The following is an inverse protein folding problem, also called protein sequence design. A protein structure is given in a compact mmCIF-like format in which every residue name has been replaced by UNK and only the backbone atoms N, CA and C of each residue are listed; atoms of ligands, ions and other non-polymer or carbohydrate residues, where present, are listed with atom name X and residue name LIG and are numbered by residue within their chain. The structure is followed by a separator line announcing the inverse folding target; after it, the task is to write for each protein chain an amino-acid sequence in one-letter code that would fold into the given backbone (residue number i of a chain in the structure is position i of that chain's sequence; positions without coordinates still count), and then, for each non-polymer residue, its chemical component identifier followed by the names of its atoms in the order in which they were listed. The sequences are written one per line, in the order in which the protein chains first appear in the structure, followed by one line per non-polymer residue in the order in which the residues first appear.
data_IF_363706079098
#
_entry.id   IF_363706079098
#
_cell.length_a   1.000
_cell.length_b   1.000
_cell.length_c   1.000
_cell.angle_alpha   90.00
_cell.angle_beta   90.00
_cell.angle_gamma   90.00
#
_symmetry.space_group_name_H-M   'P 1'
#
loop_
_entity.id
_entity.type
_entity.pdbx_description
1 polymer ?
#
# COMPACT_ATOMS: atom_id res chain seq x y z
N UNK A 1 -25.94 8.28 -23.59
CA UNK A 1 -24.88 7.62 -22.82
C UNK A 1 -25.04 5.84 -22.86
N UNK A 2 -23.85 5.02 -22.95
CA UNK A 2 -24.56 3.71 -22.74
C UNK A 2 -24.08 3.43 -21.21
N UNK A 3 -25.12 2.56 -20.58
CA UNK A 3 -24.53 2.67 -19.24
C UNK A 3 -23.51 2.20 -18.78
N UNK A 4 -23.09 1.93 -17.18
CA UNK A 4 -22.72 0.44 -16.64
C UNK A 4 -23.12 -0.32 -16.78
N UNK A 5 -21.95 -1.55 -17.53
CA UNK A 5 -22.20 -3.40 -17.32
C UNK A 5 -22.60 -3.46 -15.66
N UNK A 6 -23.65 -4.41 -16.05
CA UNK A 6 -24.80 -5.16 -14.74
C UNK A 6 -23.29 -5.16 -13.59
N UNK A 7 -22.79 -5.86 -14.71
CA UNK A 7 -21.25 -6.67 -13.43
C UNK A 7 -20.62 -6.14 -12.47
N UNK A 8 -20.51 -4.48 -13.24
CA UNK A 8 -19.95 -3.81 -11.96
C UNK A 8 -20.48 -3.15 -11.19
N UNK A 9 -22.05 -3.13 -10.88
CA UNK A 9 -22.38 -2.40 -10.18
C UNK A 9 -22.25 -3.24 -8.69
N UNK A 10 -22.08 -4.23 -8.23
CA UNK A 10 -21.06 -4.97 -7.26
C UNK A 10 -20.26 -4.33 -7.24
N UNK A 11 -19.34 -3.84 -7.77
CA UNK A 11 -18.16 -3.38 -7.13
C UNK A 11 -18.30 -2.13 -6.32
N UNK A 12 -18.80 -1.14 -6.89
CA UNK A 12 -19.24 0.53 -6.33
C UNK A 12 -20.45 0.31 -5.11
N UNK A 13 -21.02 -0.81 -4.75
CA UNK A 13 -21.66 -0.99 -3.49
C UNK A 13 -21.48 -0.20 -2.37
N UNK A 14 -19.96 -0.08 -2.10
CA UNK A 14 -19.62 -0.03 -0.89
C UNK A 14 -19.27 1.88 -1.34
N UNK A 15 -19.12 2.34 -1.96
CA UNK A 15 -19.05 3.93 -2.35
C UNK A 15 -19.99 4.74 -1.74
N UNK A 16 -21.69 4.29 -1.80
CA UNK A 16 -22.38 4.76 -1.36
C UNK A 16 -22.47 4.88 0.13
N UNK A 17 -21.73 3.84 0.97
CA UNK A 17 -21.83 3.74 2.15
C UNK A 17 -20.82 4.65 2.73
N UNK A 18 -19.96 5.23 1.90
CA UNK A 18 -18.63 6.09 2.27
C UNK A 18 -19.31 7.47 3.02
N UNK A 19 -19.57 7.99 3.60
CA UNK A 19 -20.06 9.09 4.30
C UNK A 19 -19.04 10.33 4.25
N UNK A 20 -17.74 9.79 4.13
CA UNK A 20 -16.29 10.71 3.69
C UNK A 20 -16.29 11.26 2.63
N UNK A 21 -16.93 10.46 1.27
CA UNK A 21 -16.58 10.89 -0.04
C UNK A 21 -17.52 11.84 -0.65
N UNK A 22 -16.75 12.81 -0.84
CA UNK A 22 -17.61 14.44 -1.24
C UNK A 22 -18.57 14.14 -1.80
N UNK A 23 -19.76 14.83 -2.00
CA UNK A 23 -20.68 15.19 -3.10
C UNK A 23 -20.49 15.04 -4.33
N UNK A 24 -21.04 14.19 -5.55
CA UNK A 24 -21.02 13.58 -6.41
C UNK A 24 -19.93 13.30 -7.04
N UNK A 25 -19.19 12.68 -6.20
CA UNK A 25 -17.93 11.78 -6.42
C UNK A 25 -18.29 10.22 -6.89
N UNK A 26 -19.34 9.53 -6.54
CA UNK A 26 -19.87 8.29 -6.72
C UNK A 26 -20.36 8.47 -8.42
N UNK A 27 -21.18 9.81 -8.45
CA UNK A 27 -21.49 9.81 -9.69
C UNK A 27 -20.44 10.62 -10.75
N UNK A 28 -19.33 10.79 -10.25
CA UNK A 28 -17.85 10.89 -11.03
C UNK A 28 -16.97 10.04 -11.57
N UNK A 29 -17.50 8.59 -10.61
CA UNK A 29 -16.90 7.33 -10.89
C UNK A 29 -17.87 6.63 -11.68
N UNK A 30 -18.99 6.96 -11.97
CA UNK A 30 -20.27 6.40 -12.83
C UNK A 30 -19.81 6.88 -14.17
N UNK A 31 -19.65 8.17 -13.96
CA UNK A 31 -19.61 8.43 -15.53
C UNK A 31 -18.07 8.18 -16.52
N UNK A 32 -17.44 8.78 -15.18
CA UNK A 32 -15.67 7.63 -15.56
C UNK A 32 -15.76 6.61 -16.38
N UNK A 33 -16.67 5.36 -15.45
CA UNK A 33 -16.24 3.86 -16.09
C UNK A 33 -17.37 4.36 -17.46
N UNK A 34 -18.69 4.68 -17.05
CA UNK A 34 -19.45 4.86 -18.21
C UNK A 34 -19.19 5.38 -19.54
N UNK A 35 -18.49 6.28 -19.94
CA UNK A 35 -17.65 7.22 -21.06
C UNK A 35 -16.63 6.52 -21.62
N UNK A 36 -16.47 5.40 -21.05
CA UNK A 36 -14.57 4.77 -21.52
C UNK A 36 -15.39 3.28 -22.04
N UNK A 37 -15.42 3.32 -22.88
CA UNK A 37 -15.98 1.69 -23.48
C UNK A 37 -15.14 0.56 -23.01
N UNK A 38 -13.76 1.02 -23.15
CA UNK A 38 -12.63 0.17 -22.76
C UNK A 38 -12.71 -0.19 -21.04
N UNK A 39 -12.97 0.74 -20.20
CA UNK A 39 -12.83 0.61 -18.85
C UNK A 39 -13.92 -0.25 -18.56
N UNK A 40 -15.13 0.01 -19.16
CA UNK A 40 -16.62 -0.72 -18.83
C UNK A 40 -16.16 -2.33 -18.93
N UNK A 41 -15.26 -2.05 -20.51
CA UNK A 41 -15.47 -3.67 -20.82
C UNK A 41 -13.91 -4.34 -19.66
N UNK A 42 -13.07 -3.22 -19.41
CA UNK A 42 -11.93 -4.03 -18.44
C UNK A 42 -12.81 -4.71 -17.35
N UNK A 43 -13.53 -3.42 -16.44
CA UNK A 43 -13.78 -4.02 -14.94
C UNK A 43 -14.51 -4.82 -15.16
N UNK A 44 -15.88 -4.93 -15.90
CA UNK A 44 -16.48 -6.00 -15.92
C UNK A 44 -16.58 -7.25 -16.23
N UNK A 45 -15.23 -7.30 -17.03
CA UNK A 45 -14.46 -9.15 -17.43
C UNK A 45 -13.76 -8.99 -15.81
N UNK A 46 -12.96 -8.12 -15.39
CA UNK A 46 -12.72 -8.44 -13.99
C UNK A 46 -13.35 -8.56 -12.78
N UNK A 47 -14.36 -7.98 -12.94
CA UNK A 47 -15.88 -8.35 -12.24
C UNK A 47 -16.01 -9.91 -12.04
N UNK A 48 -16.31 -10.53 -13.16
CA UNK A 48 -16.75 -11.44 -13.44
C UNK A 48 -15.66 -13.01 -13.25
N UNK A 49 -14.28 -12.21 -13.56
CA UNK A 49 -13.22 -13.26 -13.16
C UNK A 49 -12.96 -13.58 -11.92
N UNK A 50 -13.20 -12.53 -11.40
CA UNK A 50 -13.21 -12.72 -9.43
C UNK A 50 -11.39 -12.02 -9.20
N UNK A 51 -10.98 -10.82 -10.24
CA UNK A 51 -9.66 -10.44 -10.06
C UNK A 51 -10.24 -9.12 -9.78
N UNK A 52 -11.10 -8.37 -9.58
CA UNK A 52 -11.72 -7.17 -8.95
C UNK A 52 -13.10 -7.24 -8.32
N UNK A 53 -13.15 -7.67 -7.15
CA UNK A 53 -14.56 -7.71 -6.39
C UNK A 53 -15.21 -6.18 -5.31
N UNK A 54 -13.90 -5.42 -5.38
CA UNK A 54 -14.27 -3.87 -4.94
C UNK A 54 -13.78 -2.75 -5.39
N UNK A 55 -15.02 -1.78 -5.67
CA UNK A 55 -13.90 -0.68 -5.64
C UNK A 55 -14.49 0.46 -4.47
N UNK A 56 -13.31 1.33 -3.62
CA UNK A 56 -12.88 1.77 -2.49
C UNK A 56 -12.27 2.87 -2.72
N UNK A 57 -12.49 3.83 -1.44
CA UNK A 57 -11.59 5.13 -1.69
C UNK A 57 -10.91 4.70 -0.40
N UNK A 58 -9.60 5.74 -0.63
CA UNK A 58 -8.52 5.37 0.69
C UNK A 58 -8.08 6.82 1.11
N UNK A 59 -8.06 6.86 2.05
CA UNK A 59 -7.83 8.20 2.80
C UNK A 59 -6.63 8.60 3.25
N UNK A 60 -5.59 7.17 3.24
CA UNK A 60 -4.53 7.87 3.85
C UNK A 60 -3.34 7.29 3.22
N UNK A 61 -3.63 7.26 2.17
CA UNK A 61 -2.28 7.05 0.99
C UNK A 61 -2.02 8.17 -0.50
N UNK A 62 -0.92 8.66 -0.22
CA UNK A 62 -0.15 9.77 -1.11
C UNK A 62 -0.20 9.03 -2.63
N UNK A 63 -0.55 8.37 -3.43
CA UNK A 63 -1.29 8.14 -4.51
C UNK A 63 -2.06 8.37 -5.36
N UNK A 64 -2.67 8.07 -6.89
CA UNK A 64 -3.73 8.57 -7.39
C UNK A 64 -4.43 7.24 -7.07
N UNK A 65 -4.32 5.88 -6.80
CA UNK A 65 -5.08 4.88 -6.16
C UNK A 65 -3.83 3.58 -5.91
N UNK A 66 -4.54 2.59 -5.91
CA UNK A 66 -3.76 1.43 -5.40
C UNK A 66 -5.09 0.23 -5.53
N UNK A 67 -4.48 -0.90 -6.07
CA UNK A 67 -5.22 -2.48 -5.84
C UNK A 67 -4.51 -3.36 -4.75
N UNK A 68 -5.57 -3.91 -4.38
CA UNK A 68 -4.77 -4.59 -3.27
C UNK A 68 -5.40 -6.02 -3.32
N UNK A 69 -5.09 -6.83 -3.24
CA UNK A 69 -5.01 -8.74 -3.07
C UNK A 69 -5.86 -8.66 -2.15
N UNK A 70 -6.37 -10.06 -2.93
CA UNK A 70 -7.55 -10.88 -1.48
C UNK A 70 -6.87 -11.01 -0.21
N UNK A 71 -7.43 -10.77 1.02
CA UNK A 71 -7.27 -11.12 2.20
C UNK A 71 -8.05 -11.98 2.72
N UNK A 72 -7.89 -12.27 4.10
CA UNK A 72 -9.25 -13.39 4.80
C UNK A 72 -10.07 -12.15 5.28
N UNK A 73 -11.39 -12.32 4.79
CA UNK A 73 -12.47 -11.06 5.19
C UNK A 73 -12.32 -9.97 4.32
N UNK A 74 -11.87 -9.78 2.80
CA UNK A 74 -11.53 -8.48 1.92
C UNK A 74 -11.43 -9.26 0.87
N UNK A 75 -12.55 -8.97 -0.20
CA UNK A 75 -11.95 -9.61 -1.58
C UNK A 75 -11.38 -8.51 -2.21
N UNK A 76 -10.73 -8.85 -3.59
CA UNK A 76 -9.65 -7.90 -4.48
C UNK A 76 -10.32 -6.18 -4.62
N UNK A 77 -9.30 -5.36 -4.18
CA UNK A 77 -10.31 -4.11 -3.77
C UNK A 77 -9.04 -3.20 -5.06
N UNK A 78 -10.15 -2.03 -5.98
CA UNK A 78 -9.24 -1.19 -6.38
C UNK A 78 -9.77 -0.19 -4.86
N UNK A 79 -9.08 0.72 -4.88
CA UNK A 79 -8.83 1.69 -3.89
C UNK A 79 -8.56 2.72 -4.93
N UNK A 80 -9.43 3.97 -4.93
CA UNK A 80 -9.15 5.28 -5.42
C UNK A 80 -8.59 6.32 -4.23
N UNK A 81 -7.74 7.01 -4.60
CA UNK A 81 -7.44 7.96 -3.66
C UNK A 81 -8.45 8.81 -3.26
N UNK A 82 -8.34 9.44 -2.24
CA UNK A 82 -9.28 10.46 -1.96
C UNK A 82 -8.76 11.91 -2.17
N UNK A 83 -7.41 11.93 -2.55
CA UNK A 83 -6.94 13.08 -2.65
C UNK A 83 -7.43 13.83 -4.03
N UNK A 84 -7.55 12.64 -5.15
CA UNK A 84 -7.88 13.13 -6.71
C UNK A 84 -9.21 13.61 -6.50
N UNK A 85 -9.89 13.95 -5.57
CA UNK A 85 -11.47 14.14 -5.33
C UNK A 85 -11.35 16.17 -4.42
N UNK A 86 -9.63 16.26 -4.25
CA UNK A 86 -9.74 17.54 -3.30
C UNK A 86 -8.82 18.36 -4.46
N UNK A 87 -8.18 17.74 -5.22
CA UNK A 87 -6.60 18.47 -5.94
C UNK A 87 -7.49 18.73 -7.45
N UNK A 88 -8.65 18.31 -8.43
CA UNK A 88 -9.19 18.46 -9.36
C UNK A 88 -10.31 18.15 -9.48
N UNK A 89 -11.71 18.85 -10.37
CA UNK A 89 -13.21 18.60 -10.13
C UNK A 89 -13.53 18.55 -11.33
N UNK A 90 -14.75 18.00 -12.08
CA UNK A 90 -15.39 18.06 -13.38
C UNK A 90 -14.65 17.17 -14.59
N UNK A 91 -14.22 17.52 -15.29
CA UNK A 91 -13.37 17.16 -16.59
C UNK A 91 -12.21 16.35 -16.26
N UNK A 92 -11.32 17.51 -15.60
CA UNK A 92 -10.43 16.67 -14.96
C UNK A 92 -10.03 15.31 -14.16
N UNK A 93 -11.28 16.18 -13.20
CA UNK A 93 -11.66 14.76 -12.13
C UNK A 93 -11.50 13.17 -13.22
N UNK A 94 -12.80 13.28 -13.91
CA UNK A 94 -12.71 12.00 -14.40
C UNK A 94 -11.98 11.18 -15.77
N UNK A 95 -11.64 12.56 -16.41
CA UNK A 95 -9.75 11.87 -17.18
C UNK A 95 -9.49 11.60 -15.97
N UNK A 96 -8.47 12.20 -15.02
CA UNK A 96 -7.84 11.56 -13.82
C UNK A 96 -8.54 10.21 -13.43
N UNK A 97 -9.49 10.15 -12.96
CA UNK A 97 -10.15 8.99 -12.41
C UNK A 97 -9.74 7.75 -13.74
N UNK A 98 -10.05 8.16 -15.02
CA UNK A 98 -10.17 6.62 -15.88
C UNK A 98 -8.83 6.59 -16.03
N UNK A 99 -7.93 7.33 -15.81
CA UNK A 99 -6.54 6.04 -15.91
C UNK A 99 -6.18 5.51 -14.87
N UNK A 100 -6.33 6.13 -13.56
CA UNK A 100 -6.19 5.45 -12.25
C UNK A 100 -7.19 4.06 -12.64
N UNK A 101 -8.08 3.97 -12.36
CA UNK A 101 -8.86 3.01 -12.63
C UNK A 101 -8.76 1.79 -13.36
N UNK A 102 -8.10 2.16 -14.75
CA UNK A 102 -7.74 1.84 -16.09
C UNK A 102 -6.70 0.83 -15.42
N UNK A 103 -5.29 1.51 -15.30
CA UNK A 103 -4.14 1.20 -14.23
C UNK A 103 -4.18 -0.05 -13.52
N UNK A 104 -5.13 0.57 -12.25
CA UNK A 104 -5.27 0.00 -10.64
C UNK A 104 -6.49 -2.05 -11.23
N UNK A 105 -7.08 -2.11 -12.59
CA UNK A 105 -8.01 -3.20 -12.87
C UNK A 105 -6.80 -3.62 -13.27
N UNK A 106 -5.94 -3.15 -14.24
CA UNK A 106 -4.86 -4.42 -14.82
C UNK A 106 -3.80 -4.94 -13.52
N UNK A 107 -3.82 -4.22 -12.44
CA UNK A 107 -2.95 -5.00 -11.48
C UNK A 107 -3.92 -5.93 -10.85
N UNK A 108 -5.55 -6.03 -10.75
CA UNK A 108 -5.57 -7.05 -10.35
C UNK A 108 -5.66 -8.06 -11.58
N UNK A 109 -6.13 -7.87 -12.86
CA UNK A 109 -6.26 -9.04 -14.14
C UNK A 109 -4.71 -9.79 -13.89
N UNK A 110 -3.63 -8.64 -13.45
CA UNK A 110 -2.50 -9.44 -13.32
C UNK A 110 -1.96 -10.23 -12.47
N UNK A 111 -2.94 -9.97 -10.91
CA UNK A 111 -2.37 -10.22 -9.91
C UNK A 111 -1.83 -12.25 -9.81
N UNK A 112 -2.35 -12.59 -10.37
CA UNK A 112 -1.99 -14.61 -10.75
C UNK A 112 -0.57 -14.18 -11.15
N UNK A 113 -0.30 -13.69 -12.25
CA UNK A 113 0.87 -14.00 -12.84
C UNK A 113 2.03 -13.01 -12.15
N UNK A 114 1.59 -12.17 -11.26
CA UNK A 114 2.80 -11.56 -10.20
C UNK A 114 2.87 -12.49 -8.91
N UNK A 115 1.56 -13.20 -8.46
CA UNK A 115 2.04 -14.25 -7.89
C UNK A 115 3.13 -15.39 -7.70
N UNK A 116 2.64 -16.13 -9.36
CA UNK A 116 4.14 -17.00 -9.95
C UNK A 116 4.99 -16.36 -10.59
N UNK A 117 5.19 -15.63 -10.81
CA UNK A 117 6.82 -14.43 -10.78
C UNK A 117 7.17 -15.11 -9.60
N UNK A 118 6.70 -14.60 -8.23
CA UNK A 118 7.54 -14.60 -7.15
C UNK A 118 7.49 -15.80 -7.27
N UNK A 119 6.44 -16.79 -7.11
CA UNK A 119 7.08 -18.71 -6.46
C UNK A 119 8.05 -18.95 -7.80
N UNK A 120 8.38 -18.91 -9.15
CA UNK A 120 9.60 -18.83 -10.25
C UNK A 120 11.01 -18.54 -9.28
N UNK A 121 10.29 -17.29 -8.99
CA UNK A 121 11.75 -16.60 -8.48
C UNK A 121 12.35 -17.44 -6.85
N UNK A 122 11.40 -18.10 -5.94
CA UNK A 122 11.95 -18.83 -5.02
C UNK A 122 12.42 -19.88 -5.70
N UNK A 123 11.91 -20.53 -6.72
CA UNK A 123 12.41 -22.21 -7.02
C UNK A 123 13.33 -21.80 -7.26
N UNK A 124 13.86 -20.72 -8.35
CA UNK A 124 15.04 -20.33 -8.93
C UNK A 124 16.28 -20.28 -7.52
N UNK A 125 15.91 -19.27 -6.68
CA UNK A 125 16.88 -19.20 -5.67
C UNK A 125 16.86 -20.60 -5.43
N UNK A 126 16.07 -21.22 -4.40
CA UNK A 126 16.01 -22.99 -4.13
C UNK A 126 17.35 -23.28 -4.86
N UNK A 127 17.16 -23.48 -6.61
CA UNK A 127 18.02 -24.07 -7.59
C UNK A 127 19.13 -23.58 -7.32
N UNK A 128 19.67 -22.51 -7.19
CA UNK A 128 20.73 -22.16 -7.36
C UNK A 128 21.39 -22.19 -6.07
N UNK A 129 20.91 -22.52 -4.77
CA UNK A 129 20.88 -23.04 -3.19
C UNK A 129 21.35 -24.69 -3.36
N UNK A 130 20.96 -25.29 -4.19
CA UNK A 130 20.79 -26.68 -4.69
C UNK A 130 21.87 -26.60 -4.97
N UNK A 131 22.73 -26.30 -6.19
CA UNK A 131 23.95 -25.86 -7.20
C UNK A 131 24.81 -25.67 -6.13
N UNK A 132 24.74 -24.75 -5.17
CA UNK A 132 25.69 -24.21 -4.45
C UNK A 132 26.27 -25.27 -3.51
N UNK A 133 25.40 -25.82 -2.95
CA UNK A 133 25.03 -27.27 -1.97
C UNK A 133 25.61 -28.35 -2.44
N UNK A 134 26.11 -28.48 -3.99
CA UNK A 134 26.19 -29.72 -4.41
C UNK A 134 27.47 -29.81 -4.94
N UNK A 135 28.15 -28.45 -5.17
CA UNK A 135 29.64 -28.05 -5.84
C UNK A 135 30.32 -27.51 -4.66
N UNK A 136 29.70 -27.66 -3.65
CA UNK A 136 30.75 -27.24 -2.10
C UNK A 136 31.07 -25.43 -2.18
N UNK A 137 30.47 -25.03 -3.14
CA UNK A 137 30.30 -23.28 -3.46
C UNK A 137 30.07 -22.36 -1.77
N UNK A 138 31.17 -21.86 -1.13
CA UNK A 138 30.65 -21.28 -0.10
C UNK A 138 30.00 -19.94 -0.54
N UNK A 139 29.89 -19.41 -1.70
CA UNK A 139 28.72 -18.63 -2.07
C UNK A 139 28.06 -18.67 -3.31
N UNK A 140 26.87 -18.29 -3.36
CA UNK A 140 25.52 -18.26 -4.54
C UNK A 140 25.48 -16.65 -5.22
N UNK A 141 25.45 -16.81 -6.38
CA UNK A 141 25.03 -15.23 -7.45
C UNK A 141 23.79 -15.81 -7.66
N UNK A 142 22.84 -14.75 -6.80
CA UNK A 142 21.59 -14.45 -6.92
C UNK A 142 21.32 -13.60 -8.28
N UNK A 143 22.14 -12.74 -8.35
CA UNK A 143 21.61 -11.34 -9.66
C UNK A 143 20.98 -11.90 -10.50
N UNK A 144 21.01 -12.64 -11.34
CA UNK A 144 20.49 -13.25 -12.61
C UNK A 144 18.74 -13.99 -11.78
N UNK A 145 18.71 -14.33 -10.83
CA UNK A 145 17.11 -14.67 -10.76
C UNK A 145 16.18 -13.22 -10.07
N UNK A 146 16.75 -12.40 -9.25
CA UNK A 146 16.73 -11.10 -8.77
C UNK A 146 16.14 -10.16 -9.63
N UNK A 147 17.18 -10.49 -11.00
CA UNK A 147 16.79 -9.55 -12.01
C UNK A 147 15.68 -10.20 -13.35
N UNK A 148 15.54 -11.42 -12.99
CA UNK A 148 14.20 -12.31 -13.69
C UNK A 148 12.92 -11.70 -12.97
N UNK A 149 13.13 -11.49 -11.57
CA UNK A 149 11.22 -10.87 -10.73
C UNK A 149 11.34 -9.20 -11.06
N UNK A 150 12.62 -8.68 -11.24
CA UNK A 150 12.47 -7.23 -11.26
C UNK A 150 11.90 -6.78 -12.46
N UNK A 151 12.27 -8.01 -13.86
CA UNK A 151 11.85 -7.62 -14.87
C UNK A 151 10.58 -7.99 -15.20
N UNK A 152 9.96 -8.83 -14.29
CA UNK A 152 8.63 -9.06 -14.05
C UNK A 152 7.60 -7.57 -13.67
N UNK A 153 8.17 -7.57 -12.57
CA UNK A 153 7.64 -5.95 -11.83
C UNK A 153 7.45 -4.96 -12.82
N UNK A 154 8.64 -4.82 -13.67
CA UNK A 154 8.61 -3.79 -14.40
C UNK A 154 7.47 -3.97 -15.68
N UNK A 155 7.78 -5.47 -16.32
CA UNK A 155 6.69 -5.25 -17.42
C UNK A 155 5.20 -5.25 -16.67
N UNK A 156 5.39 -5.84 -15.25
CA UNK A 156 3.83 -5.32 -14.39
C UNK A 156 3.40 -4.08 -14.84
N UNK A 157 3.67 -3.21 -14.28
CA UNK A 157 3.80 -1.76 -14.14
C UNK A 157 3.38 -1.20 -15.51
N UNK A 158 4.35 -1.69 -16.73
CA UNK A 158 4.12 -0.89 -17.54
C UNK A 158 2.64 -1.49 -18.71
N UNK A 159 1.98 -2.98 -18.09
CA UNK A 159 1.09 -2.76 -18.64
C UNK A 159 -0.43 -2.74 -18.05
N UNK A 160 0.14 -2.34 -16.49
CA UNK A 160 -0.78 -1.87 -15.67
C UNK A 160 -1.22 0.05 -16.40
N UNK A 161 0.35 0.51 -16.98
CA UNK A 161 0.38 1.98 -17.37
C UNK A 161 -0.35 2.10 -19.02
N UNK A 162 -0.28 1.20 -19.71
CA UNK A 162 -0.88 1.22 -21.23
C UNK A 162 -2.12 0.98 -21.23
N UNK A 163 -2.72 0.18 -19.79
CA UNK A 163 -4.34 0.05 -19.74
C UNK A 163 -5.08 1.58 -19.34
N UNK A 164 -3.93 1.76 -18.94
CA UNK A 164 -4.58 3.49 -17.76
C UNK A 164 -4.78 4.03 -19.28
N UNK A 165 -3.52 4.46 -19.82
CA UNK A 165 -3.79 5.29 -21.48
C UNK A 165 -5.09 5.10 -22.26
N UNK A 166 -4.67 3.47 -22.29
CA UNK A 166 -6.24 2.77 -23.09
C UNK A 166 -7.34 3.75 -22.56
N UNK A 167 -7.51 3.33 -21.61
CA UNK A 167 -8.73 3.61 -20.62
C UNK A 167 -9.46 5.25 -20.86
N UNK A 168 -8.27 6.37 -21.04
CA UNK A 168 -8.40 7.67 -21.05
C UNK A 168 -8.50 7.74 -23.07
N UNK A 169 -7.44 6.94 -23.35
CA UNK A 169 -7.91 7.47 -24.63
C UNK A 169 -9.64 6.99 -25.87
N UNK A 170 -9.56 5.49 -24.97
CA UNK A 170 -11.36 5.30 -24.74
C UNK A 170 -12.45 6.21 -24.66
N UNK A 171 -12.18 6.86 -23.66
CA UNK A 171 -13.33 8.00 -23.18
C UNK A 171 -12.90 9.26 -24.19
N UNK A 172 -11.77 9.81 -24.39
CA UNK A 172 -11.82 10.68 -25.23
C UNK A 172 -11.93 11.06 -26.58
N UNK A 173 -11.93 9.43 -27.23
CA UNK A 173 -12.78 9.28 -28.66
C UNK A 173 -14.12 8.72 -28.51
N UNK A 174 -14.94 8.01 -27.90
CA UNK A 174 -16.40 8.21 -27.06
C UNK A 174 -16.76 9.63 -27.08
N UNK A 175 -16.37 10.44 -26.12
CA UNK A 175 -16.43 11.85 -26.02
C UNK A 175 -16.48 12.99 -27.20
N UNK A 176 -15.72 12.90 -28.09
CA UNK A 176 -15.18 13.55 -29.56
C UNK A 176 -14.90 12.03 -30.50
N UNK A 177 -16.37 12.07 -30.85
CA UNK A 177 -16.02 11.01 -32.35
C UNK A 177 -16.17 11.65 -33.42
N UNK A 178 -15.97 13.06 -33.57
CA UNK A 178 -15.67 13.43 -35.07
C UNK A 178 -13.65 14.18 -35.32
N UNK A 179 -13.33 13.91 -33.91
CA UNK A 179 -11.65 14.23 -34.28
C UNK A 179 -10.82 12.73 -35.00
N UNK A 180 -9.83 13.17 -35.67
CA UNK A 180 -9.15 12.28 -36.22
C UNK A 180 -8.08 11.79 -35.44
N UNK A 181 -7.13 10.56 -35.77
CA UNK A 181 -6.39 10.33 -34.60
C UNK A 181 -4.92 11.37 -34.10
N UNK A 182 -4.56 12.00 -35.03
CA UNK A 182 -3.50 12.86 -34.73
C UNK A 182 -4.23 13.90 -33.73
N UNK A 183 -5.29 14.30 -33.60
CA UNK A 183 -6.08 15.39 -32.49
C UNK A 183 -6.43 14.37 -31.41
N UNK A 184 -7.07 13.41 -31.07
CA UNK A 184 -6.93 12.72 -30.47
C UNK A 184 -5.56 12.22 -29.63
N UNK A 185 -4.31 11.61 -30.72
CA UNK A 185 -3.26 11.64 -29.93
C UNK A 185 -2.57 12.94 -28.92
N UNK A 186 -2.45 14.00 -29.52
CA UNK A 186 -2.60 15.32 -28.87
C UNK A 186 -3.22 15.73 -27.86
N UNK A 187 -4.74 15.36 -28.09
CA UNK A 187 -5.20 15.23 -26.51
C UNK A 187 -4.93 14.19 -25.64
N UNK A 188 -5.03 13.18 -26.03
CA UNK A 188 -4.14 12.44 -24.75
C UNK A 188 -3.39 12.62 -24.18
N UNK A 189 -2.18 12.90 -25.11
CA UNK A 189 -0.48 13.39 -24.32
C UNK A 189 -1.00 14.64 -23.82
N UNK A 190 -2.13 15.39 -24.13
CA UNK A 190 -2.17 17.03 -23.08
C UNK A 190 -2.90 16.48 -21.73
N UNK A 191 -3.95 15.75 -22.00
CA UNK A 191 -4.95 15.43 -20.79
C UNK A 191 -4.18 14.37 -20.19
N UNK A 192 -3.50 13.20 -20.22
CA UNK A 192 -2.92 12.21 -19.63
C UNK A 192 -1.84 12.68 -18.44
N UNK A 193 -2.25 12.00 -17.07
CA UNK A 193 -0.52 12.54 -15.86
C UNK A 193 0.22 11.56 -16.02
N UNK A 194 0.09 10.68 -17.06
CA UNK A 194 1.47 9.98 -17.35
C UNK A 194 2.80 10.10 -17.65
N UNK A 195 3.64 10.09 -17.33
CA UNK A 195 5.38 10.07 -17.60
C UNK A 195 5.60 9.42 -19.01
N UNK A 196 4.92 9.12 -19.59
CA UNK A 196 4.67 8.63 -20.86
C UNK A 196 4.11 9.23 -21.82
N UNK A 197 3.45 10.54 -21.48
CA UNK A 197 2.72 11.57 -22.50
C UNK A 197 3.63 12.88 -21.98
N UNK A 198 4.37 13.34 -23.23
CA UNK A 198 5.24 14.71 -23.02
C UNK A 198 4.77 15.89 -23.05
N UNK A 199 5.14 17.25 -22.53
CA UNK A 199 4.84 18.11 -22.75
C UNK A 199 4.58 19.01 -23.75
N UNK A 200 5.03 18.28 -24.99
CA UNK A 200 4.71 18.86 -26.13
C UNK A 200 3.69 18.15 -26.95
N UNK A 201 2.78 17.77 -26.67
CA UNK A 201 1.99 16.91 -27.07
C UNK A 201 1.69 15.70 -27.59
N UNK A 202 2.91 14.91 -27.21
CA UNK A 202 3.14 13.78 -28.03
C UNK A 202 3.08 12.92 -26.90
N UNK A 203 3.14 11.21 -27.44
CA UNK A 203 3.75 9.92 -26.20
C UNK A 203 5.04 9.74 -26.42
N UNK A 204 5.39 9.45 -26.05
CA UNK A 204 7.23 9.49 -25.29
C UNK A 204 7.75 8.55 -26.77
N UNK A 205 8.72 8.69 -26.84
CA UNK A 205 9.71 7.81 -27.73
C UNK A 205 9.46 5.87 -27.50
N UNK A 206 8.59 5.65 -28.78
CA UNK A 206 8.42 4.19 -28.74
C UNK A 206 7.30 3.87 -28.99
N UNK A 207 6.56 4.84 -28.81
CA UNK A 207 4.65 4.75 -28.21
C UNK A 207 4.02 5.25 -29.57
N UNK A 208 3.71 4.85 -30.27
CA UNK A 208 2.71 4.78 -31.35
C UNK A 208 1.28 4.98 -31.29
N UNK A 209 0.57 5.68 -31.10
CA UNK A 209 -0.60 6.22 -31.18
C UNK A 209 -1.65 4.84 -31.86
N UNK A 210 -1.30 4.50 -33.04
CA UNK A 210 -1.69 3.26 -33.21
C UNK A 210 -1.95 1.87 -32.65
N UNK A 211 -0.70 1.65 -31.91
CA UNK A 211 0.02 0.52 -30.80
C UNK A 211 -1.23 0.32 -29.52
N UNK A 212 -0.86 1.84 -29.12
CA UNK A 212 -1.80 2.04 -27.91
C UNK A 212 -2.95 2.09 -28.23
N UNK A 213 -3.69 2.69 -29.41
CA UNK A 213 -5.27 2.35 -29.23
C UNK A 213 -5.94 1.74 -29.60
N UNK A 214 -4.92 0.44 -30.90
CA UNK A 214 -5.95 -0.42 -31.52
C UNK A 214 -5.32 -1.87 -31.20
N UNK A 215 -3.99 -2.10 -31.03
CA UNK A 215 -3.26 -3.44 -31.07
C UNK A 215 -3.99 -3.70 -29.76
N UNK A 216 -3.91 -5.44 -29.64
CA UNK A 216 -4.29 -5.92 -28.42
C UNK A 216 -2.75 -6.07 -27.54
N UNK A 217 -3.18 -5.85 -26.25
CA UNK A 217 -1.79 -6.02 -24.96
C UNK A 217 -1.03 -7.58 -25.52
N UNK A 218 -1.31 -8.04 -26.11
CA UNK A 218 -0.46 -9.42 -26.11
C UNK A 218 0.35 -9.14 -27.57
N UNK A 219 0.21 -8.17 -28.38
CA UNK A 219 0.48 -7.86 -29.77
C UNK A 219 1.81 -6.48 -29.37
N UNK A 220 1.47 -6.01 -28.04
CA UNK A 220 2.26 -5.05 -27.89
C UNK A 220 3.66 -4.77 -27.20
N UNK A 221 4.54 -5.80 -27.62
CA UNK A 221 5.47 -6.01 -26.45
C UNK A 221 6.49 -5.13 -26.81
N UNK A 222 6.33 -4.34 -27.88
CA UNK A 222 7.49 -3.28 -28.14
C UNK A 222 6.54 -1.75 -27.31
N UNK A 223 5.59 -1.99 -27.66
CA UNK A 223 4.71 -0.81 -26.36
C UNK A 223 4.85 -0.76 -25.23
N UNK A 224 4.54 -2.24 -24.95
CA UNK A 224 5.43 -2.68 -23.42
C UNK A 224 6.27 -1.99 -22.76
N UNK A 225 7.65 -2.22 -24.12
CA UNK A 225 9.04 -2.20 -23.67
C UNK A 225 9.23 -0.47 -23.53
N UNK A 226 8.36 0.49 -24.69
CA UNK A 226 8.52 1.74 -25.11
C UNK A 226 7.97 2.50 -23.43
N UNK A 227 7.09 1.99 -22.85
CA UNK A 227 6.27 2.28 -22.07
C UNK A 227 7.31 2.15 -20.10
N UNK A 228 7.67 0.84 -20.39
CA UNK A 228 8.98 0.06 -19.19
C UNK A 228 9.74 1.62 -19.15
N UNK A 229 10.30 1.97 -20.51
CA UNK A 229 11.29 2.94 -20.15
C UNK A 229 11.12 4.59 -19.70
N UNK A 230 9.63 4.86 -20.21
CA UNK A 230 8.99 5.84 -19.68
C UNK A 230 8.82 6.26 -18.49
N UNK A 231 7.79 4.98 -18.22
CA UNK A 231 7.22 4.92 -17.08
C UNK A 231 8.03 4.18 -15.73
N UNK A 232 8.59 2.80 -15.95
CA UNK A 232 9.17 2.64 -14.92
C UNK A 232 10.20 3.11 -14.67
N UNK A 233 11.40 3.21 -15.70
CA UNK A 233 12.68 3.64 -15.59
C UNK A 233 12.91 4.76 -15.19
N UNK A 234 12.09 5.81 -15.10
CA UNK A 234 12.04 7.04 -14.55
C UNK A 234 11.93 7.47 -12.88
N UNK A 235 12.44 8.54 -12.84
CA UNK A 235 12.60 8.38 -11.07
C UNK A 235 10.97 8.86 -10.55
N UNK A 236 10.80 7.37 -9.53
CA UNK A 236 9.56 7.56 -8.82
C UNK A 236 9.06 8.66 -7.40
N UNK A 237 8.21 8.30 -6.76
CA UNK A 237 7.85 8.91 -5.58
C UNK A 237 7.01 7.65 -4.71
N UNK A 238 7.36 6.53 -5.08
CA UNK A 238 6.88 5.15 -4.47
C UNK A 238 7.32 4.84 -2.96
N UNK A 239 6.86 3.88 -2.48
CA UNK A 239 7.22 3.48 -1.20
C UNK A 239 6.42 4.35 -0.21
N UNK A 240 6.39 4.17 1.31
CA UNK A 240 6.21 4.71 2.56
C UNK A 240 6.32 6.40 2.37
N UNK A 241 7.17 6.66 2.21
CA UNK A 241 8.41 8.15 2.12
C UNK A 241 7.96 9.20 0.61
N UNK A 242 7.50 8.11 -0.27
CA UNK A 242 7.04 8.45 -1.22
C UNK A 242 8.41 8.96 -2.16
N UNK A 243 9.40 8.77 -1.96
CA UNK A 243 10.93 9.19 -2.47
C UNK A 243 11.34 7.95 -3.33
N UNK A 244 10.90 7.02 -3.25
CA UNK A 244 11.83 6.04 -3.93
C UNK A 244 11.28 5.29 -5.47
N UNK A 245 11.78 4.82 -6.25
CA UNK A 245 11.83 4.73 -7.64
C UNK A 245 11.15 2.88 -7.24
N UNK A 246 10.43 2.53 -9.06
CA UNK A 246 10.45 1.24 -9.15
C UNK A 246 10.86 0.18 -8.55
N UNK A 247 12.18 0.14 -9.10
CA UNK A 247 13.29 -0.58 -9.04
C UNK A 247 13.26 -0.91 -7.40
N UNK A 248 13.80 0.20 -6.21
CA UNK A 248 13.87 -0.46 -5.16
C UNK A 248 12.78 -0.83 -4.42
N UNK A 249 11.64 -0.11 -4.69
CA UNK A 249 10.31 -0.79 -4.53
C UNK A 249 9.73 -2.00 -4.60
N UNK A 250 10.16 -2.90 -5.67
CA UNK A 250 9.93 -4.03 -6.39
C UNK A 250 10.70 -4.99 -5.21
N UNK A 251 12.41 -4.21 -5.32
CA UNK A 251 13.65 -5.10 -4.63
C UNK A 251 13.32 -5.85 -3.21
N UNK A 252 12.45 -4.99 -2.79
CA UNK A 252 12.07 -5.46 -1.33
C UNK A 252 11.63 -7.02 -1.46
N UNK A 253 11.08 -7.65 -2.91
CA UNK A 253 10.40 -8.63 -2.10
C UNK A 253 11.52 -10.12 -2.72
N UNK A 254 12.57 -10.19 -3.63
CA UNK A 254 12.79 -11.16 -3.70
C UNK A 254 14.03 -10.71 -2.29
N UNK A 255 14.46 -9.90 -2.17
CA UNK A 255 15.61 -9.77 -0.79
C UNK A 255 14.74 -10.00 0.43
N UNK A 256 13.48 -9.62 0.34
CA UNK A 256 12.82 -10.53 1.68
C UNK A 256 12.50 -12.13 1.98
N UNK A 257 12.36 -12.64 0.52
CA UNK A 257 12.12 -14.00 0.58
C UNK A 257 13.98 -14.65 0.39
N UNK A 258 14.59 -13.76 0.15
CA UNK A 258 15.87 -14.93 0.28
C UNK A 258 15.92 -14.71 2.11
N UNK A 259 15.80 -13.29 2.60
CA UNK A 259 16.34 -13.59 3.92
C UNK A 259 15.29 -14.24 5.01
N UNK A 260 13.94 -14.16 4.50
CA UNK A 260 12.94 -15.30 5.43
C UNK A 260 13.65 -16.55 5.46
N UNK A 261 14.20 -17.12 4.47
CA UNK A 261 13.97 -18.66 3.97
C UNK A 261 16.00 -18.48 4.06
N UNK A 262 16.56 -17.65 3.97
CA UNK A 262 18.61 -18.19 4.51
C UNK A 262 18.10 -18.73 6.32
N UNK A 263 17.29 -18.46 7.00
CA UNK A 263 17.83 -18.78 8.43
C UNK A 263 16.78 -20.21 8.14
N UNK A 264 16.43 -21.14 7.34
CA UNK A 264 15.66 -22.28 7.30
C UNK A 264 16.91 -23.17 6.67
N UNK A 265 17.67 -22.62 6.22
CA UNK A 265 18.72 -23.76 5.54
C UNK A 265 20.21 -24.41 6.41
N UNK A 266 19.82 -23.72 8.00
CA UNK A 266 20.86 -23.72 8.88
C UNK A 266 20.85 -25.30 9.92
N UNK A 267 20.11 -26.05 9.28
CA UNK A 267 19.76 -27.48 9.96
C UNK A 267 21.39 -28.52 9.40
N UNK A 268 22.28 -28.07 10.39
CA UNK A 268 23.27 -28.93 10.14
C UNK A 268 24.79 -28.21 9.46
N UNK A 269 24.51 -26.99 8.88
CA UNK A 269 25.46 -26.70 7.98
C UNK A 269 25.47 -24.83 7.95
N UNK A 270 26.71 -24.12 7.60
CA UNK A 270 26.99 -23.23 7.41
C UNK A 270 26.06 -22.71 6.24
N UNK A 271 25.22 -21.71 5.81
CA UNK A 271 24.58 -21.43 4.75
C UNK A 271 25.67 -20.73 3.41
N UNK A 272 25.50 -21.20 2.26
CA UNK A 272 26.69 -20.19 1.19
C UNK A 272 26.09 -18.81 1.73
N UNK A 273 27.24 -17.78 0.80
CA UNK A 273 27.03 -16.68 1.24
C UNK A 273 26.48 -16.29 -0.08
N UNK A 274 25.73 -15.07 0.25
CA UNK A 274 24.83 -14.20 -1.07
C UNK A 274 26.15 -13.49 -1.48
N UNK A 275 25.55 -13.51 -3.24
CA UNK A 275 26.00 -12.16 -4.08
C UNK A 275 25.14 -11.91 -5.08
N UNK A 276 24.81 -10.68 -5.12
CA UNK A 276 23.66 -10.26 -5.59
C UNK A 276 24.68 -8.55 -6.49
N UNK A 277 24.45 -8.34 -7.10
CA UNK A 277 25.36 -6.83 -7.98
C UNK A 277 23.73 -5.84 -8.01
N UNK A 278 23.64 -5.45 -6.67
CA UNK A 278 23.17 -4.68 -6.30
C UNK A 278 22.77 -3.10 -6.98
N UNK A 279 24.40 -3.00 -8.03
CA UNK A 279 24.97 -2.04 -8.81
C UNK A 279 24.19 -1.74 -10.06
N UNK A 280 24.24 -3.34 -10.64
CA UNK A 280 23.70 -3.83 -11.69
C UNK A 280 22.15 -3.82 -12.34
N UNK A 281 21.66 -4.08 -10.88
CA UNK A 281 20.07 -4.38 -10.71
C UNK A 281 19.30 -2.85 -10.52
N UNK A 282 20.85 -1.67 -9.98
CA UNK A 282 19.89 -0.34 -9.77
C UNK A 282 19.23 -0.45 -8.68
N UNK A 283 19.36 -1.62 -7.86
CA UNK A 283 19.21 -1.53 -6.68
C UNK A 283 19.89 -0.40 -5.30
N UNK A 284 19.61 0.06 -4.47
CA UNK A 284 20.08 1.03 -2.95
C UNK A 284 19.87 0.58 -1.86
N UNK A 285 20.59 -0.21 -1.39
CA UNK A 285 20.07 -0.50 0.09
C UNK A 285 19.82 0.09 1.15
N UNK A 286 19.98 1.70 1.07
CA UNK A 286 18.99 2.57 1.64
C UNK A 286 16.93 2.73 1.08
N UNK A 287 17.47 2.77 0.36
CA UNK A 287 15.75 3.11 -0.45
C UNK A 287 15.55 1.25 -0.14
N UNK A 288 15.75 0.07 -0.23
CA UNK A 288 15.31 -1.16 0.25
C UNK A 288 14.79 -1.02 1.90
N UNK A 289 15.83 -0.20 2.35
CA UNK A 289 15.49 -0.40 3.65
C UNK A 289 14.05 0.22 4.21
N UNK A 290 14.23 1.37 4.03
CA UNK A 290 12.89 2.36 4.13
C UNK A 290 11.79 2.15 3.34
N UNK A 291 11.67 1.30 2.30
CA UNK A 291 10.37 0.95 1.70
C UNK A 291 9.99 -0.51 2.27
N UNK A 292 10.97 -0.95 3.13
CA UNK A 292 10.49 -2.38 4.14
C UNK A 292 11.46 -3.17 4.03
N UNK A 293 11.81 -4.17 4.57
CA UNK A 293 12.69 -5.52 4.10
C UNK A 293 12.16 -6.34 5.22
N UNK A 294 11.26 -7.72 5.12
CA UNK A 294 10.80 -8.23 5.63
C UNK A 294 11.36 -9.71 5.88
N UNK A 295 12.69 -9.82 6.94
CA UNK A 295 13.71 -11.06 6.42
C UNK A 295 13.36 -11.93 7.38
N UNK A 296 11.82 -12.02 8.19
CA UNK A 296 11.62 -13.03 8.86
C UNK A 296 12.27 -12.96 10.38
N UNK A 297 12.58 -13.81 11.14
CA UNK A 297 13.39 -13.76 12.18
C UNK A 297 15.12 -13.30 12.06
N UNK A 298 15.71 -12.90 10.66
CA UNK A 298 16.80 -12.85 10.91
C UNK A 298 16.87 -11.00 11.10
N UNK A 299 18.10 -10.55 11.58
CA UNK A 299 18.26 -9.36 11.84
C UNK A 299 18.55 -7.95 10.79
N UNK A 300 19.97 -9.52 10.18
CA UNK A 300 20.27 -8.51 8.73
C UNK A 300 20.51 -10.30 7.03
N UNK A 301 20.17 -9.10 6.38
CA UNK A 301 20.92 -10.04 5.20
C UNK A 301 22.12 -9.89 5.07
N UNK A 302 23.22 -10.48 4.91
CA UNK A 302 24.80 -9.81 4.26
C UNK A 302 24.63 -10.49 2.60
N UNK A 303 25.10 -9.23 2.14
CA UNK A 303 24.78 -9.27 0.29
C UNK A 303 26.00 -9.39 0.12
N UNK A 304 26.72 -9.85 -0.47
CA UNK A 304 28.09 -9.55 -1.71
C UNK A 304 27.80 -8.70 -3.07
N UNK A 305 28.21 -7.34 -2.93
CA UNK A 305 27.81 -6.67 -4.50
C UNK A 305 29.48 -6.40 -4.86
N UNK A 306 30.02 -7.49 -5.41
CA UNK A 306 31.07 -7.28 -6.47
C UNK A 306 31.02 -7.31 -7.61
N UNK A 307 30.08 -6.71 -7.86
CA UNK A 307 29.88 -5.50 -9.39
C UNK A 307 30.86 -5.25 -9.65
N UNK A 308 30.92 -4.50 -11.05
CA UNK A 308 30.98 -3.30 -12.02
C UNK A 308 30.78 -2.05 -10.82
N UNK A 309 31.44 -1.45 -9.85
CA UNK A 309 31.50 -0.70 -9.21
C UNK A 309 30.51 -0.63 -7.78
N UNK A 310 30.72 -2.16 -7.46
CA UNK A 310 29.70 -2.89 -6.14
C UNK A 310 30.68 -2.39 -5.08
N UNK A 311 29.06 -2.59 -3.98
CA UNK A 311 29.93 -1.19 -2.00
C UNK A 311 30.32 -2.83 -1.81
N UNK A 312 30.81 -3.52 -2.00
CA UNK A 312 31.27 -4.91 -1.24
C UNK A 312 30.30 -5.55 -0.74
N UNK A 313 30.65 -5.82 0.49
CA UNK A 313 29.16 -6.83 1.49
C UNK A 313 28.54 -5.38 1.93
N UNK A 314 27.66 -5.68 1.79
CA UNK A 314 26.39 -5.11 2.55
C UNK A 314 25.38 -5.73 3.27
N UNK A 315 25.29 -4.86 4.51
CA UNK A 315 23.69 -5.98 5.65
C UNK A 315 23.05 -4.93 5.39
N UNK A 316 22.26 -5.64 4.60
CA UNK A 316 20.40 -4.89 4.37
C UNK A 316 19.92 -5.56 5.80
N UNK A 317 19.13 -4.26 6.87
CA UNK A 317 18.51 -4.56 7.98
C UNK A 317 17.11 -4.84 7.88
N UNK A 318 16.67 -5.96 8.70
CA UNK A 318 14.92 -6.42 8.82
C UNK A 318 14.57 -4.90 9.24
N UNK A 319 13.63 -4.47 8.49
CA UNK A 319 12.58 -3.01 9.27
C UNK A 319 11.72 -3.86 9.24
N UNK A 320 10.93 -5.13 9.37
CA UNK A 320 9.65 -5.23 9.71
C UNK A 320 7.94 -5.02 9.00
N UNK A 321 8.73 -4.35 8.03
CA UNK A 321 7.43 -4.01 7.30
C UNK A 321 7.15 -5.42 6.64
N UNK A 322 5.79 -5.82 6.82
CA UNK A 322 5.44 -7.49 6.23
C UNK A 322 4.85 -7.15 5.27
N UNK A 323 5.21 -7.32 3.97
CA UNK A 323 5.09 -7.38 2.25
C UNK A 323 4.27 -8.93 2.34
N UNK A 324 3.73 -9.13 2.85
CA UNK A 324 3.20 -10.61 2.84
C UNK A 324 3.09 -10.90 1.22
N UNK A 325 3.08 -9.82 0.80
CA UNK A 325 2.06 -10.11 -1.07
C UNK A 325 3.02 -9.08 -1.98
N UNK A 326 3.18 -9.40 -3.05
CA UNK A 326 3.89 -8.79 -4.07
C UNK A 326 3.10 -6.93 -4.46
N UNK A 327 3.74 -5.81 -4.36
CA UNK A 327 2.91 -4.60 -4.34
C UNK A 327 2.11 -4.89 -5.71
N UNK A 328 0.80 -4.20 -5.61
CA UNK A 328 0.20 -3.47 -6.88
C UNK A 328 0.66 -2.11 -6.35
N UNK A 329 1.63 -1.64 -7.45
CA UNK A 329 1.74 0.18 -6.85
C UNK A 329 0.99 0.84 -7.55
N UNK A 330 1.37 2.08 -6.62
CA UNK A 330 0.52 3.33 -6.64
C UNK A 330 0.68 3.70 -8.00
N UNK A 331 -0.84 4.30 -8.36
CA UNK A 331 -1.25 5.30 -9.66
C UNK A 331 -0.32 6.52 -9.47
N UNK A 332 0.66 6.90 -10.18
CA UNK A 332 0.78 8.64 -10.45
C UNK A 332 0.26 9.43 -9.67
N UNK A 333 1.06 9.98 -8.48
CA UNK A 333 0.42 11.51 -8.14
C UNK A 333 1.54 12.28 -8.21
N UNK A 334 0.84 13.65 -8.89
CA UNK A 334 1.36 14.94 -9.28
C UNK A 334 1.87 15.32 -7.93
N UNK A 335 3.43 16.19 -8.19
CA UNK A 335 4.31 16.80 -6.95
C UNK A 335 2.90 18.18 -6.13
N UNK A 336 2.88 17.46 -4.34
CA UNK A 336 2.97 18.60 -3.98
C UNK A 336 3.30 17.74 -2.38
N UNK A 337 3.79 18.94 -1.71
CA UNK A 337 4.17 18.93 -0.34
C UNK A 337 3.54 18.89 0.80
N UNK A 338 4.07 17.84 1.93
CA UNK A 338 2.59 17.44 3.17
C UNK A 338 2.82 18.87 3.85
N UNK A 339 1.09 18.40 4.70
CA UNK A 339 1.21 19.09 5.88
C UNK A 339 1.46 18.43 7.07
N UNK A 340 1.69 18.51 8.39
CA UNK A 340 1.94 17.67 9.09
C UNK A 340 0.74 16.83 10.22
N UNK A 341 0.50 15.67 10.32
CA UNK A 341 -0.21 15.13 11.06
C UNK A 341 -0.74 15.97 12.45
N UNK A 342 -1.68 16.08 12.79
CA UNK A 342 -1.91 16.53 14.35
C UNK A 342 -3.14 15.59 14.78
N UNK A 343 -2.91 15.40 16.17
CA UNK A 343 -3.71 14.62 17.05
C UNK A 343 -4.51 15.71 17.75
N UNK A 344 -6.05 15.25 18.06
CA UNK A 344 -6.61 16.22 18.45
C UNK A 344 -5.82 16.54 20.43
N UNK A 345 -6.58 17.55 20.74
CA UNK A 345 -6.06 18.23 22.14
C UNK A 345 -6.23 17.02 23.57
N UNK A 346 -7.75 16.27 23.41
CA UNK A 346 -7.64 14.87 24.11
C UNK A 346 -6.37 13.69 24.11
N UNK A 347 -6.68 13.73 22.78
CA UNK A 347 -5.90 12.45 22.50
C UNK A 347 -4.24 12.63 22.86
N UNK A 348 -3.85 14.35 22.29
CA UNK A 348 -2.56 14.40 22.52
C UNK A 348 -2.43 14.58 24.34
N UNK A 349 -3.05 15.13 25.13
CA UNK A 349 -3.13 14.81 26.56
C UNK A 349 -3.01 13.24 27.43
N UNK A 350 -3.56 12.56 26.49
CA UNK A 350 -3.78 11.01 26.82
C UNK A 350 -2.39 10.45 26.43
N UNK A 351 -1.93 11.11 25.53
CA UNK A 351 -0.95 10.15 25.36
C UNK A 351 0.50 10.95 25.88
N UNK A 352 0.78 12.37 26.38
CA UNK A 352 1.28 12.78 27.12
C UNK A 352 1.27 12.32 28.94
N UNK A 353 0.32 11.85 28.93
CA UNK A 353 -0.15 11.10 30.48
C UNK A 353 0.70 9.48 30.05
N UNK A 354 0.31 8.93 29.43
CA UNK A 354 0.61 7.27 29.01
C UNK A 354 2.67 7.60 28.41
N UNK A 355 2.75 8.72 27.92
CA UNK A 355 4.27 8.56 27.58
C UNK A 355 5.10 9.16 29.09
N UNK A 356 4.97 9.72 30.26
CA UNK A 356 5.15 9.54 31.58
C UNK A 356 5.41 8.86 32.54
N UNK A 357 4.40 7.64 32.20
CA UNK A 357 3.75 6.20 32.88
C UNK A 357 4.65 5.33 32.31
N UNK A 358 5.21 5.46 30.99
CA UNK A 358 6.12 4.36 30.47
C UNK A 358 7.73 5.31 30.54
N UNK A 359 7.63 6.09 30.76
CA UNK A 359 9.05 6.91 31.50
C UNK A 359 9.14 6.41 32.66
N UNK A 360 8.19 6.25 33.84
CA UNK A 360 8.42 5.92 35.25
C UNK A 360 8.63 4.45 34.99
N UNK A 361 7.85 3.58 34.17
CA UNK A 361 7.99 2.41 34.05
C UNK A 361 9.61 1.69 33.33
N UNK A 362 10.01 2.65 32.65
CA UNK A 362 11.45 2.03 31.91
C UNK A 362 12.41 2.26 33.33
N UNK A 363 12.32 3.41 33.91
CA UNK A 363 13.00 3.92 34.93
C UNK A 363 13.40 2.73 36.61
N UNK A 364 11.78 2.31 36.40
CA UNK A 364 11.90 1.14 37.58
C UNK A 364 12.50 -0.14 37.10
N UNK A 365 12.34 0.05 35.59
CA UNK A 365 13.07 -1.33 34.85
C UNK A 365 14.89 -0.85 34.77
N UNK A 366 15.38 0.13 34.69
CA UNK A 366 16.66 0.70 35.19
C UNK A 366 17.26 0.68 33.37
N UNK A 367 16.02 1.55 32.70
CA UNK A 367 15.84 1.81 31.07
C UNK A 367 15.85 3.49 30.92
N UNK A 368 16.45 4.03 30.22
CA UNK A 368 16.03 5.52 29.76
C UNK A 368 14.58 5.47 28.83
N UNK A 369 13.66 6.46 28.67
CA UNK A 369 12.52 6.57 27.82
C UNK A 369 13.64 6.49 26.15
N UNK A 370 13.12 5.92 25.12
CA UNK A 370 13.57 5.62 24.30
C UNK A 370 12.90 5.50 22.85
N UNK A 371 13.14 4.85 21.37
CA UNK A 371 12.29 4.95 20.56
C UNK A 371 11.32 4.14 20.80
N UNK A 372 11.29 3.05 21.73
CA UNK A 372 10.71 1.83 21.95
C UNK A 372 9.49 2.20 22.87
N UNK A 373 9.80 3.22 23.67
CA UNK A 373 8.86 3.49 24.47
C UNK A 373 8.15 4.12 23.84
N UNK A 374 8.91 5.12 23.42
CA UNK A 374 7.80 5.66 21.72
C UNK A 374 6.61 4.87 21.34
N UNK A 375 6.77 4.51 20.45
CA UNK A 375 6.22 3.34 19.98
C UNK A 375 5.04 2.73 21.00
N UNK A 376 5.87 2.14 21.90
CA UNK A 376 4.70 1.82 22.78
C UNK A 376 3.47 2.42 23.24
N UNK A 377 4.37 3.83 23.55
CA UNK A 377 3.36 5.02 24.02
C UNK A 377 2.05 5.51 23.30
N UNK A 378 2.55 5.19 21.99
CA UNK A 378 1.65 5.48 21.04
C UNK A 378 0.44 4.38 20.41
N UNK A 379 0.88 3.09 20.67
CA UNK A 379 0.27 1.79 20.59
C UNK A 379 -0.48 1.64 21.72
N UNK A 380 -0.11 1.73 22.81
CA UNK A 380 -1.22 2.25 24.27
C UNK A 380 -2.38 3.48 24.21
N UNK A 381 -1.91 4.41 23.69
CA UNK A 381 -2.87 5.28 23.11
C UNK A 381 -4.20 4.70 22.59
N UNK A 382 -3.57 3.92 21.39
CA UNK A 382 -4.67 3.37 20.22
C UNK A 382 -5.52 2.20 21.15
N UNK A 383 -5.29 1.38 21.85
CA UNK A 383 -5.53 0.94 22.56
C UNK A 383 -6.35 1.15 23.55
N UNK A 384 -6.22 2.29 24.22
CA UNK A 384 -6.93 3.23 25.37
C UNK A 384 -7.98 3.90 24.57
N UNK A 385 -7.88 4.12 23.43
CA UNK A 385 -9.05 5.07 22.87
C UNK A 385 -10.07 4.10 21.97
N UNK A 386 -9.70 2.72 21.70
CA UNK A 386 -10.52 1.89 21.13
C UNK A 386 -11.29 1.29 22.99
N UNK A 387 -10.56 1.29 23.86
CA UNK A 387 -11.43 1.04 24.99
C UNK A 387 -12.44 2.11 26.14
N UNK A 388 -12.18 3.17 24.89
CA UNK A 388 -13.06 4.45 25.77
C UNK A 388 -12.30 5.03 27.20
N UNK A 389 -10.79 5.01 27.48
CA UNK A 389 -10.43 5.50 28.17
C UNK A 389 -10.21 6.85 28.12
N UNK A 390 -10.38 7.77 28.90
CA UNK A 390 -9.74 8.90 28.97
C UNK A 390 -9.02 9.90 29.45
N UNK A 391 -8.36 9.21 30.31
CA UNK A 391 -6.93 9.14 31.25
C UNK A 391 -6.28 8.26 31.55
N UNK A 392 -4.97 8.02 31.51
CA UNK A 392 -4.21 6.96 31.96
C UNK A 392 -3.57 6.83 33.70
N UNK A 393 -4.39 6.74 34.29
CA UNK A 393 -3.92 6.81 36.16
C UNK A 393 -2.90 5.52 36.32
N UNK A 394 -2.95 4.45 35.57
CA UNK A 394 -1.64 3.44 35.71
C UNK A 394 -1.31 2.88 34.19
N UNK A 395 -0.06 2.90 34.09
CA UNK A 395 0.73 1.62 33.02
C UNK A 395 1.32 0.86 33.27
N UNK A 396 1.10 -0.75 33.25
CA UNK A 396 1.62 -1.43 34.42
C UNK A 396 1.91 -2.94 33.12
N UNK A 397 2.88 -3.39 34.05
CA UNK A 397 3.22 -4.79 32.76
C UNK A 397 2.63 -5.95 33.65
N UNK A 398 2.15 -7.13 32.88
CA UNK A 398 1.55 -8.16 33.39
C UNK A 398 2.14 -8.90 34.39
N UNK A 399 1.77 -9.75 35.14
CA UNK A 399 2.64 -10.61 36.24
C UNK A 399 2.75 -12.02 35.58
N UNK A 400 3.92 -12.44 36.27
CA UNK A 400 4.15 -14.06 35.73
C UNK A 400 2.76 -14.82 36.06
N UNK A 401 2.36 -15.70 35.61
CA UNK A 401 1.39 -16.52 36.31
C UNK A 401 1.79 -18.13 35.55
N UNK A 402 0.74 -19.33 36.15
CA UNK A 402 1.43 -20.54 35.59
C UNK A 402 1.80 -20.98 34.15
N UNK A 403 0.48 -20.04 33.08
CA UNK A 403 0.67 -19.94 32.24
C UNK A 403 1.15 -18.95 31.34
N UNK A 404 2.13 -17.68 31.86
CA UNK A 404 1.78 -16.85 31.12
C UNK A 404 3.36 -16.08 31.62
N UNK A 405 4.64 -15.79 31.28
CA UNK A 405 5.84 -15.01 31.61
C UNK A 405 5.12 -13.90 32.14
N UNK A 406 6.03 -13.11 33.24
CA UNK A 406 5.95 -11.73 33.50
C UNK A 406 6.56 -10.82 32.08
N UNK A 407 5.70 -9.76 32.38
CA UNK A 407 6.16 -8.94 31.02
C UNK A 407 5.30 -9.24 29.74
N UNK A 408 4.73 -10.08 29.80
CA UNK A 408 3.52 -10.65 28.42
C UNK A 408 3.38 -9.19 27.42
N UNK A 409 2.41 -8.57 28.74
CA UNK A 409 0.99 -7.73 28.49
C UNK A 409 1.61 -6.55 28.95
N UNK A 410 1.58 -5.38 28.51
CA UNK A 410 1.13 -3.90 29.17
C UNK A 410 -0.20 -3.36 28.93
N UNK A 411 -0.66 -2.74 30.04
CA UNK A 411 -2.43 -2.59 30.64
C UNK A 411 -1.76 -1.05 30.29
N UNK A 412 -3.32 -0.28 30.11
CA UNK A 412 -3.19 0.95 30.66
C UNK A 412 -4.80 1.00 31.39
N UNK A 413 -4.90 1.24 32.59
CA UNK A 413 -5.94 1.03 33.54
C UNK A 413 -6.05 3.10 33.83
N UNK A 414 -7.58 3.18 34.40
CA UNK A 414 -8.49 4.41 34.35
C UNK A 414 -9.05 3.85 35.63
N UNK A 415 -8.60 4.19 36.73
CA UNK A 415 -9.59 3.90 38.23
C UNK A 415 -8.49 3.52 38.82
N UNK A 416 -8.79 3.13 40.43
CA UNK A 416 -8.18 2.80 41.39
C UNK A 416 -7.45 1.18 40.74
N UNK A 417 -6.21 0.60 41.49
CA UNK A 417 -6.04 -0.75 40.75
C UNK A 417 -6.49 -2.11 41.45
N UNK A 418 -7.31 -1.49 42.54
CA UNK A 418 -8.11 -2.50 43.23
C UNK A 418 -9.79 -2.38 42.75
N UNK A 419 -10.28 -1.48 42.29
CA UNK A 419 -11.29 -0.93 41.96
C UNK A 419 -11.87 -2.04 40.76
N UNK A 420 -13.07 -2.94 41.09
CA UNK A 420 -13.63 -3.58 39.93
C UNK A 420 -13.93 -3.03 38.75
N UNK A 421 -14.63 -1.72 38.99
CA UNK A 421 -15.52 -1.00 37.85
C UNK A 421 -14.47 0.11 36.99
N UNK A 422 -12.88 0.05 37.51
CA UNK A 422 -11.69 0.44 36.48
C UNK A 422 -11.69 0.08 35.57
N UNK A 423 -11.40 1.08 34.24
CA UNK A 423 -11.45 0.63 32.94
C UNK A 423 -9.90 0.09 32.50
N UNK A 424 -9.92 -0.80 31.62
CA UNK A 424 -8.63 -1.61 32.10
C UNK A 424 -8.91 -2.19 30.02
N UNK A 425 -7.80 -1.99 29.47
CA UNK A 425 -6.85 -2.47 28.02
C UNK A 425 -5.70 -3.24 28.36
N UNK A 426 -5.01 -3.87 27.34
CA UNK A 426 -4.22 -4.36 27.12
C UNK A 426 -3.91 -4.72 26.01
N UNK A 427 -2.15 -4.80 25.20
CA UNK A 427 -1.89 -5.18 23.95
C UNK A 427 -0.52 -6.46 24.75
N UNK A 428 -0.01 -6.41 23.61
CA UNK A 428 1.32 -7.66 24.02
C UNK A 428 2.35 -6.19 23.69
N UNK A 429 3.25 -6.84 24.91
CA UNK A 429 4.33 -5.90 24.99
C UNK A 429 5.15 -5.99 24.31
N UNK A 430 5.33 -6.96 23.16
CA UNK A 430 6.30 -7.21 22.26
C UNK A 430 5.57 -6.35 20.84
N UNK A 431 4.31 -6.54 20.78
CA UNK A 431 3.67 -5.86 19.78
C UNK A 431 3.51 -4.33 19.54
N UNK A 432 3.37 -4.11 21.20
CA UNK A 432 3.27 -2.25 21.75
C UNK A 432 5.00 -1.72 21.32
N UNK A 433 5.94 -2.34 21.19
CA UNK A 433 7.41 -2.68 21.24
C UNK A 433 7.76 -2.21 19.63
N UNK A 434 6.91 -2.85 19.12
CA UNK A 434 7.22 -3.18 17.43
C UNK A 434 6.59 -2.34 16.41
N UNK A 435 5.36 -2.16 16.89
CA UNK A 435 4.16 -1.58 16.08
C UNK A 435 4.79 0.07 15.78
N UNK A 436 4.91 0.48 14.70
CA UNK A 436 5.45 2.02 14.44
C UNK A 436 4.61 3.21 14.77
N UNK A 437 4.86 3.85 15.45
CA UNK A 437 4.24 5.27 15.83
C UNK A 437 3.19 5.77 14.88
N UNK A 438 3.64 6.02 13.73
CA UNK A 438 2.22 6.60 12.54
C UNK A 438 1.26 5.62 12.51
N UNK A 439 1.34 3.91 13.13
CA UNK A 439 0.39 2.77 12.43
C UNK A 439 -0.45 3.37 13.72
N UNK A 440 0.17 3.48 14.91
CA UNK A 440 -0.43 3.39 16.09
C UNK A 440 -1.74 4.73 16.14
N UNK A 441 -0.45 5.55 15.47
CA UNK A 441 -1.03 7.56 15.30
C UNK A 441 -2.73 7.22 14.45
N UNK A 442 -2.41 6.57 12.73
CA UNK A 442 -3.72 6.05 12.29
C UNK A 442 -4.64 6.05 12.64
N UNK A 443 -4.73 4.64 13.92
CA UNK A 443 -5.28 3.89 14.17
C UNK A 443 -6.04 4.80 15.26
N UNK A 444 -5.53 5.59 15.77
CA UNK A 444 -5.81 6.43 17.01
C UNK A 444 -7.17 7.71 16.62
N UNK A 445 -6.43 7.70 14.91
CA UNK A 445 -7.45 8.73 14.09
C UNK A 445 -8.90 8.12 13.53
N UNK A 446 -8.72 6.82 13.36
CA UNK A 446 -9.70 5.99 12.73
C UNK A 446 -10.71 5.58 13.50
N UNK A 447 -10.29 5.62 14.98
CA UNK A 447 -10.98 5.13 16.01
C UNK A 447 -12.31 6.50 16.43
N UNK A 448 -11.50 7.44 16.63
CA UNK A 448 -12.09 8.79 16.88
C UNK A 448 -13.29 9.32 15.72
N UNK A 449 -12.72 8.73 14.30
CA UNK A 449 -13.65 9.07 13.29
C UNK A 449 -14.87 8.20 13.71
N UNK A 450 -14.92 7.07 14.01
CA UNK A 450 -15.87 6.18 14.13
C UNK A 450 -16.81 6.85 15.07
N UNK A 451 -16.06 7.18 16.60
CA UNK A 451 -17.18 7.21 18.17
C UNK A 451 -17.69 8.71 17.27
N UNK A 452 -17.28 9.70 16.74
CA UNK A 452 -18.06 10.31 16.34
C UNK A 452 -19.32 10.50 15.60
N UNK A 453 -18.55 9.17 14.71
CA UNK A 453 -19.56 9.01 13.63
C UNK A 453 -21.26 8.60 14.61
N UNK A 454 -20.91 7.13 15.60
CA UNK A 454 -21.60 6.59 16.26
C UNK A 454 -22.59 7.55 17.23
N UNK A 455 -21.97 8.44 17.75
CA UNK A 455 -22.50 9.44 18.62
C UNK A 455 -23.22 10.55 17.82
N UNK A 456 -22.80 10.65 16.34
CA UNK A 456 -23.92 11.74 15.50
C UNK A 456 -25.12 11.17 14.75
N UNK A 457 -25.42 9.52 15.16
CA UNK A 457 -25.97 8.38 14.60
C UNK A 457 -27.21 9.00 16.11
N UNK A 458 -26.38 8.91 17.18
CA UNK A 458 -27.14 8.56 18.80
C UNK A 458 -28.01 9.72 18.90
N UNK A 459 -27.49 10.86 18.46
CA UNK A 459 -28.53 12.13 18.21
C UNK A 459 -29.46 12.08 17.65
N UNK A 460 -29.05 11.96 16.42
CA UNK A 460 -29.87 11.97 15.59
C UNK A 460 -31.48 10.50 15.82
N UNK A 461 -31.17 9.24 16.29
CA UNK A 461 -32.29 8.46 17.00
C UNK A 461 -32.96 9.43 18.17
N UNK A 462 -31.84 9.94 19.12
CA UNK A 462 -32.71 10.45 20.35
C UNK A 462 -34.09 11.28 19.77
N UNK A 463 -33.42 12.79 18.62
CA UNK A 463 -33.97 13.78 17.93
C UNK A 463 -35.43 13.02 17.61
N UNK A 464 -35.34 11.99 16.86
CA UNK A 464 -36.49 11.50 16.14
C UNK A 464 -37.34 10.62 17.12
N UNK A 465 -37.19 10.02 18.32
CA UNK A 465 -37.97 9.27 19.53
C UNK A 465 -38.38 11.09 20.37
N UNK A 466 -37.38 11.58 20.49
CA UNK A 466 -38.20 13.01 20.66
C UNK A 466 -39.33 12.92 19.99
N UNK A 467 -39.54 13.34 19.05
CA UNK A 467 -40.57 13.69 17.98
C UNK A 467 -41.62 13.22 18.35
N UNK A 468 -41.19 11.55 17.53
CA UNK A 468 -42.10 11.20 17.91
C UNK A 468 -43.11 10.74 19.24
N UNK A 469 -42.72 11.15 20.14
CA UNK A 469 -43.16 11.06 21.73
C UNK A 469 -44.21 12.48 22.19
N UNK A 470 -43.74 13.31 21.38
CA UNK A 470 -44.35 14.82 21.64
C UNK A 470 -46.24 14.35 21.66
N UNK A 471 -47.16 14.63 23.01
CA UNK A 471 -48.19 14.24 22.59
C UNK A 471 -48.76 15.11 21.76
N UNK A 472 -49.88 15.41 20.74
CA UNK A 472 -50.46 15.97 19.98
C UNK A 472 -51.64 16.22 21.05
N UNK A 473 -51.65 17.61 21.10
CA UNK A 473 -52.35 18.67 21.72
C UNK A 473 -53.85 19.12 20.62
#
# INVERSE_FOLDING_TARGET
MKGIEASIEPLLSDLKADKRLPEGAEEAIRRTIADSPYLNHLLANAAKDGQVGRISVSYGHHNGGHFQDASPGSPPTIFISASNFKNSLGVELEERLTEVLGHEAMHGILAKERGAALEEFKGSYATELDAAHASRSGTVNLTDPVKKYLDKGRQDEALAEVSGLRALDSRLRNLNPTLDEAALEALLADRSGSRCAADDGRLAEGISYEALAHRPNKDGVQLTKAVEQCFYDGSGTLGRHGDSDYRNYYGTYPLSAIGASHAFLAEGRQPPSIRIDLHELGLNPQQLERNGLNLGSAKVLPIGDFGKDGLGWVELKNTGSALTTPPPTQGVAGTQSSPAHTLNPADQALLEQIRGKVEALDKANGRAFDETSERMSASLLASAKGAGITRADHVVLSRQTANSPAAQNIFVVQGEMSDPAALRTHIATAEAAQRPVQESLNQVEAIGQRQAHEQATEMQRAQEQQRASAPSM
#
